data_IF_188005985874
#
_entry.id   IF_188005985874
#
_cell.length_a   1.000
_cell.length_b   1.000
_cell.length_c   1.000
_cell.angle_alpha   90.00
_cell.angle_beta   90.00
_cell.angle_gamma   90.00
#
_symmetry.space_group_name_H-M   'P 1'
#
loop_
_entity.id
_entity.type
_entity.pdbx_description
1 polymer ?
#
# COMPACT_ATOMS: atom_id res chain seq x y z
N UNK A 1 -14.04 -10.53 81.00
CA UNK A 1 -13.04 -10.74 80.15
C UNK A 1 -13.69 -10.87 78.78
N UNK A 2 -13.55 -9.47 77.89
CA UNK A 2 -14.20 -9.04 76.66
C UNK A 2 -13.03 -10.12 75.89
N UNK A 3 -13.20 -10.26 74.76
CA UNK A 3 -12.58 -10.84 73.44
C UNK A 3 -12.34 -10.07 72.19
N UNK A 4 -11.80 -9.35 72.29
CA UNK A 4 -12.38 -8.35 70.72
C UNK A 4 -12.17 -9.22 69.76
N UNK A 5 -12.53 -9.58 69.02
CA UNK A 5 -11.60 -10.41 67.42
C UNK A 5 -11.71 -9.58 66.43
N UNK A 6 -10.48 -8.99 65.71
CA UNK A 6 -10.64 -7.77 65.03
C UNK A 6 -10.95 -9.11 63.58
N UNK A 7 -11.86 -8.70 63.01
CA UNK A 7 -12.10 -8.73 61.77
C UNK A 7 -11.08 -7.99 60.61
N UNK A 8 -10.19 -8.81 60.20
CA UNK A 8 -9.30 -7.68 58.58
C UNK A 8 -9.93 -8.44 57.50
N UNK A 9 -10.67 -7.02 56.70
CA UNK A 9 -11.08 -7.62 55.69
C UNK A 9 -10.13 -7.27 54.64
N UNK A 10 -9.83 -8.44 54.24
CA UNK A 10 -8.72 -7.65 52.79
C UNK A 10 -9.89 -7.57 51.68
N UNK A 11 -9.81 -6.08 51.18
CA UNK A 11 -10.44 -5.46 49.89
C UNK A 11 -9.41 -6.43 48.52
N UNK A 12 -9.87 -7.04 47.87
CA UNK A 12 -8.93 -7.04 46.80
C UNK A 12 -9.09 -6.36 45.20
N UNK A 13 -8.10 -5.25 45.42
CA UNK A 13 -8.31 -4.72 44.39
C UNK A 13 -8.04 -5.22 42.95
N UNK A 14 -8.93 -5.50 42.21
CA UNK A 14 -8.77 -5.97 40.92
C UNK A 14 -8.53 -4.68 39.80
N UNK A 15 -7.22 -4.81 39.54
CA UNK A 15 -6.40 -4.08 38.44
C UNK A 15 -7.21 -4.68 37.10
N UNK A 16 -8.16 -4.02 36.32
CA UNK A 16 -8.63 -4.28 34.93
C UNK A 16 -7.45 -3.52 34.14
N UNK A 17 -6.40 -4.45 33.69
CA UNK A 17 -5.63 -3.89 32.88
C UNK A 17 -6.88 -3.81 31.10
N UNK A 18 -7.18 -2.94 30.93
CA UNK A 18 -7.49 -2.60 29.67
C UNK A 18 -6.16 -2.50 28.35
N UNK A 19 -6.28 -3.74 27.73
CA UNK A 19 -5.32 -3.83 26.79
C UNK A 19 -6.39 -3.17 25.39
N UNK A 20 -5.78 -2.10 24.65
CA UNK A 20 -6.51 -1.39 23.41
C UNK A 20 -5.59 -2.30 22.58
N UNK A 21 -6.13 -3.63 21.95
CA UNK A 21 -5.47 -3.76 20.83
C UNK A 21 -6.13 -2.69 19.39
N UNK A 22 -4.76 -2.12 19.38
CA UNK A 22 -5.28 -0.96 18.01
C UNK A 22 -5.48 -1.92 16.81
N UNK A 23 -6.49 -1.75 16.43
CA UNK A 23 -6.35 -1.99 15.36
C UNK A 23 -5.34 -0.96 14.32
N UNK A 24 -5.08 -1.61 13.70
CA UNK A 24 -3.72 -0.98 12.73
C UNK A 24 -4.99 -0.38 11.49
N UNK A 25 -5.22 0.51 11.10
CA UNK A 25 -6.12 0.46 9.80
C UNK A 25 -4.91 1.22 8.65
N UNK A 26 -5.35 0.54 8.16
CA UNK A 26 -4.62 0.98 6.45
C UNK A 26 -4.31 2.47 6.64
N UNK A 27 -3.46 3.43 6.21
CA UNK A 27 -2.89 5.16 6.16
C UNK A 27 -3.86 4.99 4.57
N UNK A 28 -4.92 5.89 4.75
CA UNK A 28 -5.07 6.84 4.17
C UNK A 28 -3.74 7.90 3.18
N UNK A 29 -3.74 7.94 1.86
CA UNK A 29 -3.29 8.63 1.50
C UNK A 29 -2.92 10.09 1.84
N UNK A 30 -1.66 10.91 1.90
CA UNK A 30 -1.70 12.26 2.57
C UNK A 30 -0.65 12.97 1.66
N UNK A 31 -0.33 13.77 1.25
CA UNK A 31 0.32 15.51 0.68
C UNK A 31 0.29 14.95 -0.93
N UNK A 32 -0.84 14.09 -1.71
CA UNK A 32 -1.19 14.26 -2.64
C UNK A 32 -1.35 15.55 -3.48
N UNK A 33 -0.75 16.20 -4.42
CA UNK A 33 -0.55 17.36 -4.52
C UNK A 33 -1.20 17.49 -5.90
N UNK A 34 -1.19 16.56 -6.94
CA UNK A 34 -2.02 16.22 -7.84
C UNK A 34 -1.95 14.38 -8.18
N UNK A 35 -3.30 14.18 -9.50
CA UNK A 35 -2.84 12.84 -9.44
C UNK A 35 -4.39 12.53 -10.96
N UNK A 36 -4.04 13.72 -12.04
CA UNK A 36 -4.20 13.66 -13.56
C UNK A 36 -4.21 12.14 -14.23
N UNK A 37 -5.36 11.72 -14.17
CA UNK A 37 -5.63 10.56 -15.33
C UNK A 37 -4.95 10.81 -16.63
N UNK A 38 -3.61 11.10 -17.23
CA UNK A 38 -3.43 11.39 -18.74
C UNK A 38 -4.48 10.79 -20.06
N UNK A 39 -4.14 9.06 -19.58
CA UNK A 39 -5.31 8.45 -20.66
C UNK A 39 -5.67 7.58 -20.21
N UNK A 40 -6.72 7.05 -20.60
CA UNK A 40 -7.69 5.42 -20.50
C UNK A 40 -8.11 4.84 -21.66
N UNK A 41 -8.66 3.70 -21.54
CA UNK A 41 -9.15 3.26 -23.03
C UNK A 41 -9.21 1.53 -22.83
N UNK A 42 -10.28 0.79 -23.01
CA UNK A 42 -10.38 -0.42 -22.94
C UNK A 42 -9.53 -0.95 -24.03
N UNK A 43 -9.60 -2.39 -23.76
CA UNK A 43 -8.64 -3.06 -24.80
C UNK A 43 -9.81 -3.40 -25.85
N UNK A 44 -9.72 -3.24 -27.13
CA UNK A 44 -10.81 -3.81 -28.35
C UNK A 44 -10.46 -5.09 -28.36
N UNK A 45 -9.66 -5.29 -28.39
CA UNK A 45 -8.89 -6.98 -28.74
C UNK A 45 -8.82 -7.82 -27.11
N UNK A 46 -9.26 -9.15 -27.12
CA UNK A 46 -8.83 -10.10 -25.98
C UNK A 46 -7.11 -9.79 -25.98
N UNK A 47 -7.27 -9.64 -24.70
CA UNK A 47 -6.06 -9.00 -24.25
C UNK A 47 -5.68 -10.20 -22.82
N UNK A 48 -4.33 -10.80 -22.69
CA UNK A 48 -3.79 -11.26 -21.52
C UNK A 48 -2.60 -10.81 -21.10
N UNK A 49 -2.39 -9.80 -19.96
CA UNK A 49 -1.57 -9.31 -19.62
C UNK A 49 -0.48 -10.36 -18.51
N UNK A 50 0.55 -10.52 -18.79
CA UNK A 50 1.44 -11.08 -18.05
C UNK A 50 2.66 -10.63 -17.71
N UNK A 51 3.16 -9.85 -16.50
CA UNK A 51 4.57 -9.60 -16.02
C UNK A 51 5.24 -10.13 -15.44
N UNK A 52 6.46 -10.89 -15.43
CA UNK A 52 7.38 -11.54 -14.76
C UNK A 52 8.54 -10.66 -14.61
N UNK A 53 8.83 -10.83 -13.15
CA UNK A 53 9.97 -10.16 -12.61
C UNK A 53 10.82 -10.91 -11.93
N UNK A 54 12.21 -9.96 -11.46
CA UNK A 54 12.74 -10.76 -10.17
C UNK A 54 12.94 -9.82 -9.42
N UNK A 55 12.60 -10.38 -8.41
CA UNK A 55 12.25 -9.48 -6.82
C UNK A 55 12.75 -10.37 -5.78
N UNK A 56 14.07 -9.67 -5.08
CA UNK A 56 14.67 -9.71 -3.82
C UNK A 56 14.84 -11.33 -3.70
N UNK A 57 15.65 -12.29 -5.19
CA UNK A 57 15.70 -13.51 -5.38
C UNK A 57 15.01 -14.48 -5.74
N UNK A 58 13.26 -14.16 -6.02
CA UNK A 58 12.68 -14.66 -6.20
C UNK A 58 12.00 -14.13 -7.76
N UNK A 59 11.24 -14.96 -8.63
CA UNK A 59 10.45 -14.91 -9.75
C UNK A 59 9.32 -14.16 -8.92
N UNK A 60 8.79 -13.54 -9.45
CA UNK A 60 7.26 -12.95 -9.39
C UNK A 60 6.53 -12.94 -10.95
N UNK A 61 5.21 -13.48 -10.79
CA UNK A 61 4.68 -13.38 -11.82
C UNK A 61 3.03 -13.08 -11.54
N UNK A 62 3.10 -11.72 -12.15
CA UNK A 62 1.17 -11.13 -12.38
C UNK A 62 0.60 -11.24 -13.53
N UNK A 63 -0.43 -11.87 -13.50
CA UNK A 63 -1.24 -12.28 -14.88
C UNK A 63 -2.74 -11.84 -14.64
N UNK A 64 -3.02 -10.83 -15.51
CA UNK A 64 -4.58 -10.39 -15.42
C UNK A 64 -5.36 -11.06 -17.36
N UNK A 65 -5.77 -12.23 -16.84
CA UNK A 65 -6.26 -12.65 -18.30
C UNK A 65 -7.68 -12.11 -18.48
N UNK A 66 -8.21 -11.78 -19.13
CA UNK A 66 -8.65 -10.71 -20.25
C UNK A 66 -9.00 -9.78 -19.41
N UNK A 67 -7.91 -8.84 -19.36
CA UNK A 67 -7.82 -7.41 -18.73
C UNK A 67 -8.75 -6.27 -19.94
N UNK A 68 -8.93 -5.90 -18.93
CA UNK A 68 -10.60 -4.72 -19.00
C UNK A 68 -9.73 -3.39 -19.65
N UNK A 69 -9.21 -2.08 -18.67
CA UNK A 69 -8.92 -1.45 -19.37
C UNK A 69 -7.54 -1.04 -18.69
N UNK A 70 -6.64 -0.04 -19.85
CA UNK A 70 -5.69 0.38 -19.43
C UNK A 70 -5.64 1.77 -19.08
N UNK A 71 -4.76 2.63 -17.81
CA UNK A 71 -4.46 3.85 -17.45
C UNK A 71 -3.43 4.21 -17.24
N UNK A 72 -3.20 5.38 -17.44
CA UNK A 72 -2.04 6.34 -17.59
C UNK A 72 -2.13 7.26 -17.01
N UNK A 73 -2.04 7.31 -15.30
CA UNK A 73 -1.81 8.45 -14.40
C UNK A 73 -0.19 8.81 -13.97
N UNK A 74 0.07 10.45 -13.66
CA UNK A 74 0.94 10.99 -13.73
C UNK A 74 0.41 11.47 -11.97
N UNK A 75 1.16 11.25 -11.04
CA UNK A 75 0.56 11.32 -9.76
C UNK A 75 1.82 12.52 -9.06
N UNK A 76 2.08 13.60 -8.60
CA UNK A 76 2.60 14.43 -7.60
C UNK A 76 2.71 14.30 -6.25
N UNK A 77 3.22 13.61 -5.56
CA UNK A 77 3.26 13.96 -4.01
C UNK A 77 4.24 14.68 -3.32
N UNK A 78 4.09 15.61 -2.50
CA UNK A 78 4.67 16.22 -1.97
C UNK A 78 5.73 15.94 -0.52
N UNK A 79 7.01 16.48 0.06
CA UNK A 79 7.73 16.21 0.89
C UNK A 79 7.06 15.40 2.05
N UNK A 80 7.43 14.19 2.51
CA UNK A 80 6.64 13.77 3.72
C UNK A 80 4.99 13.49 3.20
N UNK A 81 4.52 12.82 1.85
CA UNK A 81 3.88 12.16 1.56
C UNK A 81 3.83 11.04 1.36
N UNK A 82 2.60 10.11 1.33
CA UNK A 82 2.42 8.72 1.24
C UNK A 82 1.12 8.31 0.49
N UNK A 83 1.21 7.86 -0.30
CA UNK A 83 0.01 6.94 -1.05
C UNK A 83 -0.87 6.07 -0.10
N UNK A 84 -0.51 5.88 1.12
CA UNK A 84 -1.34 5.14 1.66
C UNK A 84 -1.28 3.47 1.42
N UNK A 85 -1.25 2.41 2.68
CA UNK A 85 -1.38 1.18 1.88
C UNK A 85 -2.94 0.93 1.20
N UNK A 86 -2.26 0.21 0.01
CA UNK A 86 -3.45 -0.06 -1.28
C UNK A 86 -2.33 -1.21 -2.03
N UNK A 87 -3.42 -1.94 -2.93
CA UNK A 87 -2.69 -2.65 -3.72
C UNK A 87 -4.06 -2.20 -5.11
N UNK A 88 -3.63 -2.89 -6.12
CA UNK A 88 -4.05 -2.72 -7.52
C UNK A 88 -4.91 -3.96 -8.03
N UNK A 89 -6.01 -3.56 -9.13
CA UNK A 89 -6.51 -5.10 -9.56
C UNK A 89 -5.69 -5.82 -10.64
N UNK A 90 -4.80 -5.00 -11.53
CA UNK A 90 -3.86 -6.00 -11.99
C UNK A 90 -2.46 -5.49 -11.86
N UNK A 91 -1.43 -5.47 -12.55
CA UNK A 91 -0.19 -4.86 -12.59
C UNK A 91 0.36 -3.66 -12.70
N UNK A 92 0.86 -3.09 -12.53
CA UNK A 92 1.47 -1.57 -12.89
C UNK A 92 2.94 -1.18 -13.17
N UNK A 93 2.98 -0.53 -14.11
CA UNK A 93 4.00 -0.20 -14.42
C UNK A 93 4.50 1.16 -14.02
N UNK A 94 5.49 1.30 -13.22
CA UNK A 94 5.52 2.75 -12.61
C UNK A 94 7.28 2.99 -12.90
N UNK A 95 6.94 4.16 -13.10
CA UNK A 95 8.04 5.33 -13.86
C UNK A 95 7.98 6.41 -12.70
N UNK A 96 9.40 6.92 -12.23
CA UNK A 96 10.00 7.96 -11.42
C UNK A 96 10.28 8.76 -12.06
N UNK A 97 9.54 10.27 -12.43
CA UNK A 97 10.05 11.00 -13.11
C UNK A 97 10.87 12.35 -12.55
N UNK A 98 10.47 12.11 -11.57
CA UNK A 98 11.75 13.40 -10.24
C UNK A 98 11.52 12.82 -8.74
N UNK A 99 12.28 13.34 -7.96
CA UNK A 99 12.56 12.89 -6.90
C UNK A 99 12.95 11.37 -6.57
N UNK A 100 12.72 10.77 -5.21
CA UNK A 100 12.69 9.22 -5.23
C UNK A 100 11.83 9.27 -4.35
N UNK A 101 11.37 7.95 -4.86
CA UNK A 101 10.11 6.99 -3.89
C UNK A 101 10.29 6.15 -3.74
N UNK A 102 10.44 5.68 -2.17
CA UNK A 102 10.28 5.26 -0.97
C UNK A 102 9.22 3.71 -0.82
N UNK A 103 9.13 2.81 -2.01
CA UNK A 103 8.06 1.56 -1.79
C UNK A 103 8.43 0.62 -0.98
N UNK A 104 7.08 0.62 -0.14
CA UNK A 104 7.13 -0.07 1.10
C UNK A 104 5.97 -1.38 0.77
N UNK A 105 6.65 -2.77 1.25
CA UNK A 105 5.69 -3.41 1.63
C UNK A 105 6.06 -5.19 2.38
N UNK A 106 5.39 -6.07 2.60
CA UNK A 106 5.94 -6.95 3.24
C UNK A 106 6.63 -8.15 2.08
N UNK A 107 7.44 -9.19 2.69
CA UNK A 107 8.22 -9.75 2.25
C UNK A 107 8.67 -10.82 3.05
N UNK A 108 8.41 -11.58 2.88
CA UNK A 108 8.68 -13.16 3.91
C UNK A 108 8.69 -13.28 4.56
N UNK A 109 7.71 -11.87 5.44
CA UNK A 109 7.16 -11.58 6.98
C UNK A 109 8.41 -10.70 7.49
N UNK A 110 9.04 -9.80 6.73
CA UNK A 110 9.23 -8.47 7.33
C UNK A 110 9.04 -7.38 6.37
N UNK A 111 9.11 -6.39 6.69
CA UNK A 111 8.91 -4.95 5.92
C UNK A 111 10.06 -4.47 4.97
N UNK A 112 9.88 -4.40 3.99
CA UNK A 112 10.57 -3.68 3.07
C UNK A 112 10.60 -2.93 2.44
N UNK A 113 11.42 -1.79 2.68
CA UNK A 113 11.63 -0.58 1.77
C UNK A 113 12.62 -0.58 0.79
N UNK A 114 12.21 0.18 -0.45
CA UNK A 114 13.03 -0.30 -1.67
C UNK A 114 12.77 1.17 -2.11
N UNK A 115 14.46 2.05 -2.38
CA UNK A 115 14.28 3.43 -2.72
C UNK A 115 13.96 3.01 -4.10
N UNK A 116 13.47 4.06 -5.11
CA UNK A 116 13.41 4.11 -6.64
C UNK A 116 13.57 5.76 -6.82
N UNK A 117 14.73 5.97 -7.15
CA UNK A 117 15.39 7.40 -7.82
C UNK A 117 14.43 7.72 -8.70
N UNK A 118 14.31 9.39 -9.50
CA UNK A 118 14.30 9.27 -10.64
C UNK A 118 15.62 8.94 -11.99
N UNK A 119 13.99 8.50 -13.25
CA UNK A 119 14.75 7.53 -14.12
C UNK A 119 14.43 6.43 -13.81
N UNK A 120 14.09 5.48 -12.94
CA UNK A 120 14.23 4.00 -12.65
C UNK A 120 12.66 4.08 -12.80
N UNK A 121 12.48 2.30 -12.68
CA UNK A 121 10.94 2.14 -13.35
C UNK A 121 10.83 0.83 -12.44
N UNK A 122 9.97 0.46 -11.96
CA UNK A 122 9.53 -0.82 -11.61
C UNK A 122 8.01 -1.67 -11.48
N UNK A 123 8.11 -2.73 -11.13
CA UNK A 123 6.64 -3.08 -11.29
C UNK A 123 5.98 -3.59 -9.95
N UNK A 124 4.66 -2.96 -9.70
CA UNK A 124 3.78 -3.56 -8.91
C UNK A 124 3.11 -4.84 -9.52
N UNK A 125 3.02 -6.25 -8.49
CA UNK A 125 2.02 -7.09 -9.12
C UNK A 125 0.94 -6.96 -9.25
N UNK A 126 0.08 -5.80 -8.45
CA UNK A 126 -1.03 -5.67 -7.77
C UNK A 126 -2.12 -7.33 -7.50
N UNK A 127 -2.97 -7.31 -7.87
CA UNK A 127 -3.35 -8.63 -7.28
C UNK A 127 -3.74 -8.87 -5.95
N UNK A 128 -3.83 -7.73 -4.92
CA UNK A 128 -4.00 -8.23 -3.73
C UNK A 128 -2.85 -8.06 -3.20
N UNK A 129 -1.60 -7.51 -4.02
CA UNK A 129 -0.07 -7.43 -3.01
C UNK A 129 -0.40 -6.15 -2.37
N UNK A 130 -0.39 -5.64 -1.16
CA UNK A 130 -0.70 -4.74 -0.40
C UNK A 130 0.98 -4.23 -0.19
N UNK A 131 0.78 -2.62 -0.64
CA UNK A 131 2.43 -1.69 -0.66
C UNK A 131 1.71 -0.33 0.19
N UNK A 132 2.76 0.57 -0.06
CA UNK A 132 2.86 1.81 -0.03
C UNK A 132 3.65 2.55 -0.56
N UNK A 133 3.76 3.94 -0.75
CA UNK A 133 5.00 4.79 -1.46
C UNK A 133 4.72 5.60 -0.30
N UNK A 134 5.81 6.56 -0.30
CA UNK A 134 6.39 7.70 0.81
C UNK A 134 7.14 8.28 -0.35
N UNK A 135 7.15 9.65 -0.23
CA UNK A 135 8.04 10.63 -0.60
C UNK A 135 8.84 11.31 0.99
N UNK A 136 10.25 10.35 1.11
CA UNK A 136 11.13 10.72 2.14
C UNK A 136 11.62 12.06 1.59
N UNK A 137 12.14 12.50 0.65
CA UNK A 137 12.66 13.73 0.02
C UNK A 137 12.21 14.98 0.37
N UNK A 138 12.83 15.99 -0.02
CA UNK A 138 12.80 17.52 0.34
C UNK A 138 12.08 18.04 -0.63
N UNK A 139 12.03 17.59 -2.04
CA UNK A 139 11.63 18.19 -3.29
C UNK A 139 10.34 17.33 -3.70
N UNK A 140 9.35 17.74 -4.46
CA UNK A 140 7.76 17.09 -4.95
C UNK A 140 8.61 15.70 -5.77
N UNK A 141 7.90 14.49 -5.71
CA UNK A 141 7.81 13.39 -5.92
C UNK A 141 7.25 13.05 -7.33
N UNK A 142 7.36 13.24 -8.84
CA UNK A 142 6.65 12.60 -9.09
C UNK A 142 7.17 11.44 -10.71
N UNK A 143 5.82 10.54 -10.11
CA UNK A 143 6.14 9.49 -10.92
C UNK A 143 4.37 9.22 -12.35
N UNK A 144 4.75 8.73 -13.04
CA UNK A 144 3.85 7.81 -14.03
C UNK A 144 3.70 6.71 -13.80
N UNK A 145 2.52 6.15 -13.58
CA UNK A 145 1.67 4.93 -13.28
C UNK A 145 0.74 4.27 -14.60
N UNK A 146 1.41 3.34 -15.64
CA UNK A 146 0.24 2.26 -16.04
C UNK A 146 0.10 1.48 -15.95
N UNK A 147 -1.29 1.50 -14.98
CA UNK A 147 -2.53 0.15 -14.81
C UNK A 147 -2.81 -0.47 -16.05
N UNK A 148 -2.84 -1.82 -15.46
CA UNK A 148 -3.61 -2.41 -16.49
C UNK A 148 -4.67 -3.68 -15.92
N UNK A 149 -5.46 -4.26 -16.39
CA UNK A 149 -7.20 -4.70 -15.73
C UNK A 149 -7.67 -3.81 -14.58
N UNK A 150 -7.41 -2.84 -15.16
CA UNK A 150 -8.35 -1.67 -14.26
C UNK A 150 -10.11 -2.15 -14.53
N UNK A 151 -11.11 -2.25 -13.96
CA UNK A 151 -12.10 -2.43 -14.19
C UNK A 151 -13.01 -1.14 -15.07
N UNK A 152 -13.94 -1.76 -15.85
CA UNK A 152 -14.11 -0.68 -16.88
C UNK A 152 -15.14 0.56 -16.16
N UNK A 153 -15.69 1.26 -16.66
CA UNK A 153 -16.61 2.26 -16.76
C UNK A 153 -15.50 3.04 -15.59
N UNK A 154 -16.09 3.36 -14.10
CA UNK A 154 -16.08 4.70 -12.92
C UNK A 154 -14.60 3.51 -12.15
N UNK A 155 -14.09 2.31 -12.62
CA UNK A 155 -13.76 1.60 -12.17
C UNK A 155 -12.19 1.93 -11.43
N UNK A 156 -12.14 1.61 -10.06
CA UNK A 156 -11.10 2.30 -9.23
C UNK A 156 -9.50 1.08 -9.80
N UNK A 157 -8.74 1.68 -10.04
CA UNK A 157 -7.19 1.08 -10.16
C UNK A 157 -6.60 1.08 -9.32
N UNK A 158 -7.61 1.63 -8.04
CA UNK A 158 -6.79 1.53 -6.47
C UNK A 158 -7.74 0.43 -5.65
N UNK A 159 -7.47 -0.46 -4.53
CA UNK A 159 -7.88 -0.89 -3.45
C UNK A 159 -7.34 -0.64 -2.45
N UNK A 160 -8.03 -0.06 -1.51
CA UNK A 160 -7.64 0.59 -0.13
C UNK A 160 -7.49 -1.01 0.90
N UNK A 161 -6.39 -1.10 1.38
CA UNK A 161 -5.82 -1.72 2.21
C UNK A 161 -6.49 -1.52 3.70
N UNK A 162 -7.51 -2.09 4.53
CA UNK A 162 -7.81 -1.70 5.24
C UNK A 162 -7.14 -2.11 6.50
N UNK A 163 -5.80 -3.30 6.54
CA UNK A 163 -5.05 -2.96 7.71
C UNK A 163 -3.59 -2.88 7.12
N UNK A 164 -2.24 -2.43 7.60
CA UNK A 164 -1.11 -2.39 7.54
C UNK A 164 -0.62 -3.82 7.57
N UNK A 165 -0.31 -4.14 6.76
CA UNK A 165 0.75 -5.63 6.84
C UNK A 165 1.24 -6.39 8.24
N UNK A 166 1.56 -7.39 8.61
CA UNK A 166 1.69 -7.22 10.29
C UNK A 166 2.64 -7.08 10.23
N UNK A 167 3.84 -7.57 9.28
CA UNK A 167 5.40 -7.00 9.55
C UNK A 167 5.89 -5.60 9.00
N UNK A 168 4.71 -4.47 8.56
CA UNK A 168 4.55 -3.47 8.71
C UNK A 168 4.17 -2.54 9.62
#
# INVERSE_FOLDING_TARGET
MLRFRLFATLTAAAVLVLVFAGSAFGTAPSGIVSGPILARGDFVDRVDVKVKFERDGSTVVSNAPLAGEVMVQEITIAPGGTTGWHSHPGPVVVVVKAGTLTYVREAKGECVDTPYPAGSAFVDPGQGHAHTAFNLGSENLVLVATYFDVPAGAGAQRIDVPVVPAAC
#
